data_IF_158448797415
#
_entry.id   IF_158448797415
#
_cell.length_a   1.000
_cell.length_b   1.000
_cell.length_c   1.000
_cell.angle_alpha   90.00
_cell.angle_beta   90.00
_cell.angle_gamma   90.00
#
_symmetry.space_group_name_H-M   'P 1'
#
loop_
_entity.id
_entity.type
_entity.pdbx_description
1 polymer ?
#
# COMPACT_ATOMS: atom_id res chain seq x y z
N UNK A 1 -14.40 16.86 -1.48
CA UNK A 1 -14.63 16.14 0.03
C UNK A 1 -14.40 14.49 -0.15
N UNK A 2 -14.03 13.59 -1.00
CA UNK A 2 -13.70 12.48 -1.24
C UNK A 2 -12.43 11.76 -0.77
N UNK A 3 -10.86 12.50 -0.32
CA UNK A 3 -9.91 11.85 -0.08
C UNK A 3 -10.33 11.64 1.51
N UNK A 4 -10.96 12.16 2.35
CA UNK A 4 -10.74 11.79 4.08
C UNK A 4 -11.79 10.48 4.15
N UNK A 5 -12.51 10.06 3.40
CA UNK A 5 -13.35 8.75 3.38
C UNK A 5 -12.49 8.09 3.50
N UNK A 6 -11.79 7.72 2.31
CA UNK A 6 -10.83 6.66 1.76
C UNK A 6 -10.24 6.01 2.56
N UNK A 7 -9.29 7.36 3.28
CA UNK A 7 -8.23 7.37 4.71
C UNK A 7 -8.59 5.87 5.76
N UNK A 8 -9.98 6.48 6.30
CA UNK A 8 -10.22 5.55 7.45
C UNK A 8 -10.85 4.24 6.91
N UNK A 9 -11.24 4.35 5.48
CA UNK A 9 -11.62 3.01 4.82
C UNK A 9 -10.39 2.23 5.15
N UNK A 10 -9.08 2.30 4.82
CA UNK A 10 -7.93 1.77 4.72
C UNK A 10 -7.48 1.70 5.71
N UNK A 11 -7.33 2.27 6.79
CA UNK A 11 -6.74 1.93 7.63
C UNK A 11 -7.59 0.54 8.81
N UNK A 12 -8.88 1.01 8.53
CA UNK A 12 -9.54 -0.40 9.10
C UNK A 12 -9.68 -1.70 8.18
N UNK A 13 -8.60 -1.41 6.91
CA UNK A 13 -8.64 -2.90 6.21
C UNK A 13 -6.90 -2.89 6.35
N UNK A 14 -6.15 -2.67 7.23
CA UNK A 14 -4.72 -2.62 7.43
C UNK A 14 -4.17 -4.16 7.48
N UNK A 15 -5.09 -5.16 8.20
CA UNK A 15 -5.16 -6.37 9.09
C UNK A 15 -5.86 -7.00 7.42
N UNK A 16 -6.56 -6.93 6.95
CA UNK A 16 -7.74 -7.43 5.84
C UNK A 16 -6.87 -8.58 5.03
N UNK A 17 -6.62 -9.56 4.85
CA UNK A 17 -6.02 -10.36 3.48
C UNK A 17 -6.44 -9.86 2.48
N UNK A 18 -5.93 -10.27 1.14
CA UNK A 18 -6.28 -10.24 -0.16
C UNK A 18 -5.95 -8.41 -0.49
N UNK A 19 -4.53 -8.19 -0.59
CA UNK A 19 -3.81 -7.35 -0.79
C UNK A 19 -2.53 -7.55 -1.51
N UNK A 20 -2.14 -7.06 -3.20
CA UNK A 20 -1.17 -7.44 -3.25
C UNK A 20 -0.22 -6.00 -3.99
N UNK A 21 0.87 -6.29 -3.83
CA UNK A 21 1.63 -5.30 -4.07
C UNK A 21 2.32 -6.05 -5.97
N UNK A 22 2.28 -4.74 -6.65
CA UNK A 22 3.09 -5.13 -7.48
C UNK A 22 4.32 -4.61 -8.13
N UNK A 23 5.29 -4.47 -8.11
CA UNK A 23 6.85 -3.94 -8.49
C UNK A 23 6.39 -3.70 -9.96
N UNK A 24 7.25 -2.06 -9.64
CA UNK A 24 7.79 -1.90 -11.17
C UNK A 24 8.76 -2.57 -11.56
N UNK A 25 8.78 -3.59 -12.19
CA UNK A 25 10.32 -4.05 -13.03
C UNK A 25 10.14 -5.71 -12.95
N UNK A 26 11.18 -6.36 -12.61
CA UNK A 26 11.01 -8.11 -12.77
C UNK A 26 10.75 -9.03 -11.58
N UNK A 27 10.17 -7.82 -10.50
CA UNK A 27 10.21 -8.63 -9.35
C UNK A 27 8.45 -9.65 -9.20
N UNK A 28 8.78 -10.42 -8.32
CA UNK A 28 6.84 -10.74 -9.05
C UNK A 28 6.35 -9.94 -7.70
N UNK A 29 4.75 -10.11 -8.27
CA UNK A 29 4.12 -9.40 -7.06
C UNK A 29 4.14 -10.12 -6.04
N UNK A 30 3.60 -9.56 -4.74
CA UNK A 30 3.89 -10.22 -3.20
C UNK A 30 2.29 -10.06 -2.89
N UNK A 31 1.63 -11.26 -2.27
CA UNK A 31 0.38 -11.18 -1.90
C UNK A 31 0.29 -11.07 -0.16
N UNK A 32 -0.30 -9.97 0.31
CA UNK A 32 -0.77 -10.19 1.85
C UNK A 32 -1.80 -9.17 2.91
N UNK A 33 -1.55 -8.96 3.76
CA UNK A 33 -2.19 -7.57 4.50
C UNK A 33 -2.30 -6.42 3.86
N UNK A 34 -2.92 -5.60 3.99
CA UNK A 34 -3.15 -3.94 3.31
C UNK A 34 -1.33 -3.28 4.22
N UNK A 35 -1.40 -3.46 5.34
CA UNK A 35 -0.53 -3.72 6.43
C UNK A 35 1.20 -3.76 5.71
N UNK A 36 1.32 -5.38 5.11
CA UNK A 36 2.27 -6.18 4.37
C UNK A 36 2.79 -5.66 3.38
N UNK A 37 1.84 -5.04 2.77
CA UNK A 37 1.77 -5.02 1.51
C UNK A 37 2.62 -3.10 1.57
N UNK A 38 1.99 -2.53 2.41
CA UNK A 38 2.23 -0.96 2.67
C UNK A 38 3.82 -0.93 3.49
N UNK A 39 4.30 -2.19 4.32
CA UNK A 39 5.47 -2.07 4.87
C UNK A 39 6.49 -2.55 3.63
N UNK A 40 6.03 -3.08 2.93
CA UNK A 40 7.38 -3.78 1.69
C UNK A 40 7.10 -2.74 0.63
N UNK A 41 6.57 -2.06 0.13
CA UNK A 41 6.52 -0.67 -0.28
C UNK A 41 7.44 0.60 0.18
N UNK A 42 7.14 0.77 1.36
CA UNK A 42 8.20 1.71 2.40
C UNK A 42 9.56 1.19 2.08
N UNK A 43 9.68 -0.23 2.25
CA UNK A 43 11.09 -0.62 1.99
C UNK A 43 11.56 -0.18 0.76
N UNK A 44 10.81 -1.02 -0.24
CA UNK A 44 11.10 -0.62 -1.24
C UNK A 44 12.03 0.93 -1.67
N UNK A 45 11.19 1.70 -1.26
CA UNK A 45 11.45 3.38 -1.52
C UNK A 45 12.58 3.86 -0.58
N UNK A 46 12.54 3.17 0.12
CA UNK A 46 13.98 3.12 1.18
C UNK A 46 15.21 2.74 0.26
N UNK A 47 14.56 1.96 -0.74
CA UNK A 47 16.15 1.14 -0.90
C UNK A 47 16.60 1.97 -2.35
N UNK A 48 15.93 2.88 -2.11
CA UNK A 48 16.06 3.56 -3.53
C UNK A 48 15.37 3.03 -4.76
N UNK A 49 14.37 2.04 -4.61
CA UNK A 49 13.36 1.41 -5.75
C UNK A 49 12.14 1.96 -5.61
N UNK A 50 11.28 1.98 -6.85
CA UNK A 50 9.78 2.47 -6.94
C UNK A 50 9.12 1.69 -6.15
N UNK A 51 8.37 2.49 -5.32
CA UNK A 51 7.50 1.61 -4.24
C UNK A 51 6.38 0.56 -4.64
N UNK A 52 6.21 0.54 -6.29
CA UNK A 52 5.31 -0.22 -6.78
C UNK A 52 3.51 0.37 -6.48
N UNK A 53 3.01 -0.71 -6.99
CA UNK A 53 1.21 -0.30 -7.03
C UNK A 53 1.11 -1.56 -6.09
N UNK A 54 -0.06 -0.72 -4.99
CA UNK A 54 -0.56 -1.46 -4.28
C UNK A 54 -2.60 -1.88 -4.53
N UNK A 55 -2.39 -2.91 -5.11
CA UNK A 55 -3.95 -3.42 -5.19
C UNK A 55 -4.56 -4.58 -3.94
N UNK A 56 -6.05 -4.32 -4.18
CA UNK A 56 -6.97 -5.87 -3.77
C UNK A 56 -6.85 -6.68 -4.96
N UNK A 57 -7.09 -8.27 -4.22
CA UNK A 57 -6.92 -8.78 -5.53
C UNK A 57 -8.24 -9.07 -5.79
N UNK A 58 -9.57 -9.12 -5.00
CA UNK A 58 -10.96 -9.03 -5.04
C UNK A 58 -11.30 -8.04 -5.89
N UNK A 59 -11.05 -7.07 -6.07
CA UNK A 59 -12.36 -5.66 -6.80
C UNK A 59 -11.22 -4.55 -7.52
N UNK A 60 -9.56 -5.06 -7.77
CA UNK A 60 -8.97 -3.98 -8.15
C UNK A 60 -8.79 -2.16 -7.44
N UNK A 61 -9.10 -2.35 -6.28
CA UNK A 61 -9.06 -1.60 -5.81
C UNK A 61 -7.72 -0.69 -5.40
N UNK A 62 -7.06 0.07 -5.99
CA UNK A 62 -5.93 0.60 -6.09
C UNK A 62 -5.53 1.44 -4.98
N UNK A 63 -4.37 1.36 -3.88
CA UNK A 63 -4.16 2.68 -3.54
C UNK A 63 -3.21 3.87 -3.70
N UNK A 64 -3.82 4.99 -4.05
CA UNK A 64 -2.84 6.12 -4.63
C UNK A 64 -1.38 6.24 -4.20
N UNK A 65 -0.63 7.19 -4.48
CA UNK A 65 0.66 6.94 -3.96
C UNK A 65 0.09 8.37 -2.79
N UNK A 66 -0.64 9.64 -2.37
CA UNK A 66 -0.93 9.85 -1.78
C UNK A 66 -1.45 9.26 -0.43
N UNK A 67 -2.76 8.37 -0.98
CA UNK A 67 -3.08 7.21 0.37
C UNK A 67 -1.74 6.61 0.91
N UNK A 68 -1.06 6.18 0.01
CA UNK A 68 -0.06 5.53 0.45
C UNK A 68 0.49 5.61 1.82
N UNK A 69 1.10 7.06 0.84
CA UNK A 69 2.01 8.22 2.23
C UNK A 69 1.31 8.40 3.12
N UNK A 70 0.13 8.51 3.37
CA UNK A 70 -0.77 9.01 4.59
C UNK A 70 -0.92 7.49 5.34
N UNK A 71 -1.23 6.75 5.06
CA UNK A 71 -0.82 4.82 5.53
C UNK A 71 0.69 4.73 6.00
N UNK A 72 1.59 5.17 5.22
CA UNK A 72 3.15 5.03 5.73
C UNK A 72 2.89 5.68 7.31
N UNK A 73 2.79 7.30 6.87
CA UNK A 73 2.50 8.30 8.44
C UNK A 73 2.14 7.16 9.53
N UNK A 74 0.95 7.23 9.10
CA UNK A 74 -0.22 6.38 10.22
C UNK A 74 0.82 5.06 10.40
N UNK A 75 1.12 4.37 9.92
CA UNK A 75 2.23 3.26 10.48
C UNK A 75 3.96 3.39 11.14
N UNK A 76 3.31 4.92 11.00
CA UNK A 76 4.82 5.27 12.05
C UNK A 76 6.19 4.88 10.92
N UNK A 77 5.97 5.27 9.73
CA UNK A 77 6.72 5.11 8.37
C UNK A 77 7.03 6.19 7.71
N UNK A 78 7.80 7.32 7.94
CA UNK A 78 8.04 8.58 7.46
C UNK A 78 8.97 7.69 6.11
N UNK A 79 8.46 8.52 4.78
CA UNK A 79 9.65 8.66 3.96
C UNK A 79 10.41 10.13 3.90
#
# INVERSE_FOLDING_TARGET
MADKAKHGDFISQLTSPGWRLIPTGIDPAIEGTLEDMARAAHERKRSGKHHGVIQRAEDSLELEAFQLEQLWWHLGLPT
#
